data_IF_500391906180
#
_entry.id   IF_500391906180
#
_cell.length_a   1.000
_cell.length_b   1.000
_cell.length_c   1.000
_cell.angle_alpha   90.00
_cell.angle_beta   90.00
_cell.angle_gamma   90.00
#
_symmetry.space_group_name_H-M   'P 1'
#
loop_
_entity.id
_entity.type
_entity.pdbx_description
1 polymer ?
#
# COMPACT_ATOMS: atom_id res chain seq x y z
N UNK A 1 13.94 -2.68 -6.29
CA UNK A 1 13.77 -2.25 -7.29
C UNK A 1 13.22 -2.94 -8.66
N UNK A 2 12.41 -2.89 -9.79
CA UNK A 2 12.39 -3.80 -11.14
C UNK A 2 12.84 -2.19 -12.21
N UNK A 3 13.80 -2.61 -12.85
CA UNK A 3 13.77 -2.23 -14.23
C UNK A 3 13.21 -2.94 -15.56
N UNK A 4 12.78 -2.02 -16.21
CA UNK A 4 11.67 -2.97 -17.86
C UNK A 4 12.65 -2.29 -18.86
N UNK A 5 12.62 -2.64 -19.82
CA UNK A 5 14.22 -2.49 -20.63
C UNK A 5 12.43 -2.83 -22.11
N UNK A 6 11.88 -1.79 -22.43
CA UNK A 6 10.58 -2.26 -23.17
C UNK A 6 11.03 -2.15 -24.95
N UNK A 7 11.37 -1.16 -25.63
CA UNK A 7 11.82 -1.31 -26.58
C UNK A 7 12.68 -0.34 -27.70
N UNK A 8 13.78 -0.48 -28.64
CA UNK A 8 14.44 0.92 -29.13
C UNK A 8 13.17 1.16 -30.00
N UNK A 9 13.57 2.27 -30.65
CA UNK A 9 12.60 2.74 -32.14
C UNK A 9 13.48 3.53 -32.67
N UNK A 10 13.79 3.46 -34.73
CA UNK A 10 14.93 4.24 -34.76
C UNK A 10 16.65 4.14 -34.77
N UNK A 11 16.85 3.12 -34.18
CA UNK A 11 18.00 3.16 -33.72
C UNK A 11 19.33 3.51 -34.50
N UNK A 12 20.70 4.20 -34.70
CA UNK A 12 21.49 5.12 -35.68
C UNK A 12 22.08 3.66 -36.40
N UNK A 13 21.42 3.62 -37.67
CA UNK A 13 22.67 2.37 -38.40
C UNK A 13 23.89 2.78 -38.38
N UNK A 14 24.74 1.82 -37.93
CA UNK A 14 26.59 2.27 -38.60
C UNK A 14 26.44 2.29 -40.14
N UNK A 15 27.67 3.25 -40.34
CA UNK A 15 27.88 2.79 -41.45
C UNK A 15 28.35 1.83 -42.25
N UNK A 16 27.67 0.93 -43.32
CA UNK A 16 28.22 0.20 -44.05
C UNK A 16 26.76 -1.10 -43.71
N UNK A 17 25.97 -0.85 -42.72
CA UNK A 17 24.55 -1.95 -42.35
C UNK A 17 23.53 -1.18 -42.66
N UNK A 18 22.62 -1.96 -42.99
CA UNK A 18 21.35 -1.56 -43.17
C UNK A 18 20.23 -1.40 -41.89
N UNK A 19 19.39 -1.03 -42.07
CA UNK A 19 18.63 -0.58 -40.21
C UNK A 19 17.74 -2.37 -40.45
N UNK A 20 17.35 -3.20 -40.91
CA UNK A 20 16.89 -4.59 -41.18
C UNK A 20 18.39 -5.58 -41.18
N UNK A 21 19.83 -5.01 -40.63
CA UNK A 21 20.62 -5.93 -40.47
C UNK A 21 21.30 -5.61 -39.27
N UNK A 22 20.14 -5.22 -37.89
CA UNK A 22 20.77 -4.32 -36.67
C UNK A 22 20.24 -5.92 -35.47
N UNK A 23 21.80 -6.65 -35.53
CA UNK A 23 21.35 -7.50 -34.03
C UNK A 23 21.66 -6.32 -32.69
N UNK A 24 20.72 -6.32 -31.99
CA UNK A 24 20.68 -5.18 -31.02
C UNK A 24 20.66 -5.96 -29.59
N UNK A 25 21.10 -5.52 -28.55
CA UNK A 25 21.11 -5.65 -27.41
C UNK A 25 21.38 -4.04 -26.75
N UNK A 26 20.89 -4.04 -25.02
CA UNK A 26 21.01 -3.09 -24.67
C UNK A 26 21.68 -3.79 -22.92
N UNK A 27 23.30 -2.98 -22.95
CA UNK A 27 23.58 -3.01 -21.41
C UNK A 27 22.97 -2.09 -20.71
N UNK A 28 23.02 -1.89 -19.43
CA UNK A 28 22.44 -0.96 -18.82
C UNK A 28 24.13 -1.25 -17.58
N UNK A 29 23.88 0.01 -16.50
CA UNK A 29 24.61 -0.36 -15.73
C UNK A 29 24.17 1.10 -14.33
N UNK A 30 23.81 0.60 -13.64
CA UNK A 30 23.45 1.39 -12.73
C UNK A 30 24.39 1.74 -11.38
N UNK A 31 23.95 2.97 -10.75
CA UNK A 31 25.70 2.87 -9.96
C UNK A 31 25.88 2.47 -8.66
N UNK A 32 25.14 1.20 -7.96
CA UNK A 32 24.54 1.31 -6.57
C UNK A 32 25.21 -0.19 -6.29
N UNK A 33 25.96 -0.43 -5.40
CA UNK A 33 26.06 0.19 -4.39
C UNK A 33 27.23 1.80 -4.51
N UNK A 34 28.19 1.44 -5.25
CA UNK A 34 29.42 2.70 -5.44
C UNK A 34 29.11 2.29 -7.03
N UNK A 35 30.20 3.14 -7.65
CA UNK A 35 30.57 2.64 -9.11
C UNK A 35 31.41 1.45 -9.26
N UNK A 36 31.93 0.94 -8.31
CA UNK A 36 33.17 -0.36 -8.39
C UNK A 36 32.30 -1.48 -8.76
N UNK A 37 31.14 -1.67 -7.81
CA UNK A 37 30.56 -2.55 -7.34
C UNK A 37 28.90 -2.23 -7.99
N UNK A 38 29.44 -1.25 -9.05
CA UNK A 38 27.56 -1.28 -9.84
C UNK A 38 27.01 -2.24 -10.30
N UNK A 39 25.75 -2.67 -10.71
CA UNK A 39 24.73 -3.33 -10.51
C UNK A 39 24.71 -3.24 -12.77
N UNK A 40 25.57 -4.15 -13.36
CA UNK A 40 25.31 -4.27 -14.39
C UNK A 40 24.36 -5.65 -15.73
N UNK A 41 23.99 -5.71 -15.79
CA UNK A 41 23.17 -6.68 -16.61
C UNK A 41 23.11 -6.49 -18.53
N UNK A 42 22.89 -7.54 -19.42
CA UNK A 42 22.34 -6.89 -20.30
C UNK A 42 21.29 -7.45 -20.93
N UNK A 43 20.31 -6.94 -21.95
CA UNK A 43 18.98 -8.09 -22.60
C UNK A 43 19.64 -8.85 -23.18
N UNK A 44 18.97 -9.61 -23.34
CA UNK A 44 19.07 -10.36 -25.00
C UNK A 44 19.37 -10.22 -26.64
N UNK A 45 19.82 -10.64 -27.05
CA UNK A 45 19.60 -9.89 -28.34
C UNK A 45 18.45 -10.26 -29.62
N UNK A 46 17.98 -8.85 -29.87
CA UNK A 46 16.56 -8.81 -30.92
C UNK A 46 17.81 -8.77 -32.28
N UNK A 47 17.50 -9.88 -33.50
CA UNK A 47 17.98 -9.66 -34.52
C UNK A 47 17.21 -9.00 -35.49
N UNK A 48 17.79 -8.55 -36.67
CA UNK A 48 17.28 -7.97 -37.58
C UNK A 48 16.48 -6.79 -38.10
N UNK A 49 16.82 -5.99 -36.83
CA UNK A 49 15.72 -4.66 -36.42
C UNK A 49 16.59 -3.61 -35.74
N UNK A 50 15.82 -2.33 -36.34
CA UNK A 50 16.38 -0.76 -35.91
C UNK A 50 15.56 -0.32 -34.62
N UNK A 51 14.34 -1.15 -34.23
CA UNK A 51 13.45 -1.08 -33.73
C UNK A 51 12.95 -2.59 -32.62
N UNK A 52 13.78 -2.47 -31.95
CA UNK A 52 13.89 -4.17 -31.16
C UNK A 52 12.67 -4.02 -30.31
N UNK A 53 12.12 -4.90 -29.79
CA UNK A 53 11.39 -5.07 -28.89
C UNK A 53 11.75 -6.17 -27.91
N UNK A 54 12.38 -5.75 -26.45
CA UNK A 54 13.12 -6.53 -25.18
C UNK A 54 12.25 -7.21 -24.79
N UNK A 55 11.20 -6.41 -23.65
CA UNK A 55 10.20 -6.35 -22.59
C UNK A 55 10.55 -7.43 -21.69
N UNK A 56 12.03 -7.32 -21.53
CA UNK A 56 13.08 -7.43 -20.56
C UNK A 56 12.89 -6.88 -18.98
N UNK A 57 12.76 -7.57 -18.02
CA UNK A 57 12.87 -7.43 -16.76
C UNK A 57 13.97 -7.50 -15.74
N UNK A 58 14.59 -6.76 -15.26
CA UNK A 58 15.80 -6.67 -14.16
C UNK A 58 15.98 -6.50 -12.80
N UNK A 59 15.89 -7.42 -11.72
CA UNK A 59 15.71 -7.46 -10.25
C UNK A 59 16.85 -6.56 -9.66
N UNK A 60 16.67 -5.31 -9.39
CA UNK A 60 17.75 -4.61 -8.71
C UNK A 60 17.49 -4.67 -7.31
N UNK A 61 19.02 -5.24 -6.83
CA UNK A 61 18.92 -4.97 -5.33
C UNK A 61 19.56 -3.92 -4.72
N UNK A 62 18.38 -3.32 -3.70
CA UNK A 62 18.52 -1.96 -3.12
C UNK A 62 18.23 -1.99 -1.80
N UNK A 63 18.88 -0.66 -0.97
CA UNK A 63 19.12 -0.59 0.28
C UNK A 63 18.60 0.90 0.48
N UNK A 64 17.52 1.16 1.09
CA UNK A 64 16.68 2.27 0.55
C UNK A 64 17.53 3.75 1.97
N UNK A 65 18.16 3.13 3.42
CA UNK A 65 19.22 3.32 4.26
C UNK A 65 20.07 3.65 3.22
N UNK A 66 20.85 3.56 2.43
CA UNK A 66 22.24 3.59 2.28
C UNK A 66 22.57 5.17 1.48
N UNK A 67 23.52 5.94 1.80
CA UNK A 67 23.61 7.08 0.70
C UNK A 67 24.11 6.85 -0.69
N UNK A 68 24.73 6.07 -1.00
CA UNK A 68 24.85 5.61 -2.34
C UNK A 68 23.68 5.22 -3.22
N UNK A 69 22.68 4.50 -2.42
CA UNK A 69 21.78 4.75 -3.15
C UNK A 69 20.62 6.08 -3.43
N UNK A 70 20.47 6.61 -2.26
CA UNK A 70 20.50 7.99 -1.87
C UNK A 70 20.94 9.04 -3.34
N UNK A 71 22.26 9.03 -3.56
CA UNK A 71 22.86 9.54 -4.88
C UNK A 71 23.00 9.06 -5.89
N UNK A 72 22.57 8.05 -6.23
CA UNK A 72 22.27 6.45 -7.82
C UNK A 72 20.98 7.36 -7.93
N UNK A 73 19.58 7.49 -7.13
CA UNK A 73 18.47 7.94 -7.81
C UNK A 73 18.98 9.78 -7.85
N UNK A 74 19.08 10.80 -6.84
CA UNK A 74 19.27 12.04 -7.16
C UNK A 74 19.64 12.74 -8.27
N UNK A 75 21.24 11.94 -8.62
CA UNK A 75 22.16 12.35 -9.41
C UNK A 75 22.75 11.85 -10.33
N UNK A 76 22.86 10.42 -10.50
CA UNK A 76 23.20 10.05 -11.21
C UNK A 76 22.35 8.96 -12.36
N UNK A 77 21.30 8.03 -11.92
CA UNK A 77 20.69 7.45 -12.51
C UNK A 77 21.07 6.15 -13.12
N UNK A 78 20.18 5.65 -13.69
CA UNK A 78 20.83 4.43 -15.30
C UNK A 78 21.50 4.97 -16.38
N UNK A 79 22.49 4.62 -16.80
CA UNK A 79 23.21 4.57 -17.88
C UNK A 79 22.65 3.39 -18.92
N UNK A 80 22.22 3.31 -19.85
CA UNK A 80 21.60 2.10 -21.11
C UNK A 80 23.17 2.71 -22.04
N UNK A 81 23.57 1.35 -22.08
CA UNK A 81 24.49 1.29 -23.97
C UNK A 81 23.28 0.88 -25.02
N UNK A 82 23.23 0.81 -26.06
CA UNK A 82 22.37 0.12 -26.98
C UNK A 82 23.69 -0.13 -27.78
N UNK A 83 23.73 -1.78 -28.43
CA UNK A 83 24.94 -1.98 -28.35
C UNK A 83 24.27 -3.21 -30.01
N UNK A 84 24.75 -3.07 -30.73
CA UNK A 84 25.10 -3.68 -31.97
C UNK A 84 26.20 -4.66 -31.77
N UNK A 85 25.53 -6.55 -31.80
CA UNK A 85 26.16 -7.40 -31.72
C UNK A 85 26.59 -7.49 -32.76
N UNK A 86 28.18 -7.69 -32.77
CA UNK A 86 29.36 -7.96 -33.81
C UNK A 86 28.49 -9.96 -34.02
N UNK A 87 28.96 -10.15 -35.53
CA UNK A 87 29.46 -11.55 -35.66
C UNK A 87 30.27 -12.33 -35.27
N UNK A 88 29.98 -13.86 -35.47
CA UNK A 88 31.44 -14.63 -35.02
C UNK A 88 32.95 -14.19 -35.10
N UNK A 89 33.25 -12.84 -35.56
CA UNK A 89 34.56 -12.52 -35.65
C UNK A 89 34.46 -10.90 -35.85
N UNK A 90 33.19 -10.41 -35.46
CA UNK A 90 33.14 -8.78 -35.40
C UNK A 90 32.97 -8.59 -33.94
N UNK A 91 33.65 -7.13 -33.35
CA UNK A 91 33.61 -6.91 -32.13
C UNK A 91 32.20 -5.60 -32.25
N UNK A 92 31.55 -6.29 -30.94
CA UNK A 92 30.30 -5.46 -30.24
C UNK A 92 30.65 -4.04 -30.57
N UNK A 93 29.62 -3.21 -31.38
CA UNK A 93 29.66 -1.90 -31.34
C UNK A 93 28.63 -1.00 -30.93
N UNK A 94 28.82 0.02 -30.07
CA UNK A 94 28.40 0.64 -29.07
C UNK A 94 27.17 1.48 -30.03
N UNK A 95 26.09 1.81 -30.35
CA UNK A 95 25.38 2.42 -30.97
C UNK A 95 24.90 3.69 -30.43
N UNK A 96 24.80 4.22 -29.38
CA UNK A 96 24.84 5.02 -28.47
C UNK A 96 24.67 4.69 -26.84
N UNK A 97 24.32 5.73 -26.12
CA UNK A 97 24.14 5.58 -25.01
C UNK A 97 23.08 6.68 -24.56
N UNK A 98 22.61 6.16 -23.15
CA UNK A 98 21.13 6.68 -22.98
C UNK A 98 20.76 6.94 -21.42
N UNK A 99 20.37 7.96 -20.95
CA UNK A 99 20.79 8.28 -18.53
C UNK A 99 18.89 7.97 -18.87
N UNK A 100 18.41 7.36 -17.73
CA UNK A 100 17.27 7.58 -17.32
C UNK A 100 17.52 8.17 -15.99
N UNK A 101 17.21 9.31 -15.27
CA UNK A 101 17.30 10.11 -14.09
C UNK A 101 15.79 9.33 -13.69
N UNK A 102 16.08 9.15 -11.81
CA UNK A 102 15.28 8.18 -10.89
C UNK A 102 14.89 9.12 -10.32
N UNK A 103 15.15 11.06 -9.89
CA UNK A 103 14.26 11.81 -9.23
C UNK A 103 13.23 11.40 -8.87
N UNK A 104 12.43 11.26 -10.14
CA UNK A 104 10.74 10.84 -10.11
C UNK A 104 10.35 9.65 -9.45
N UNK A 105 11.17 8.80 -8.67
CA UNK A 105 10.93 7.74 -7.51
C UNK A 105 10.55 8.43 -6.23
N UNK A 106 11.25 9.44 -6.41
CA UNK A 106 10.90 9.91 -4.92
C UNK A 106 9.27 10.34 -4.35
N UNK A 107 8.40 11.09 -5.46
CA UNK A 107 7.28 10.82 -5.13
C UNK A 107 6.01 10.05 -6.06
N UNK A 108 6.99 9.24 -6.78
CA UNK A 108 6.06 8.27 -7.94
C UNK A 108 6.66 6.46 -7.44
N UNK A 109 5.75 5.91 -7.23
CA UNK A 109 6.57 4.09 -7.83
C UNK A 109 6.58 3.67 -8.91
N UNK A 110 6.66 4.43 -10.13
CA UNK A 110 6.35 4.37 -11.43
C UNK A 110 7.13 5.53 -12.10
N UNK A 111 8.51 5.22 -13.06
CA UNK A 111 8.74 6.19 -14.30
C UNK A 111 9.31 5.49 -15.32
N UNK A 112 8.28 6.16 -16.12
CA UNK A 112 8.55 5.43 -17.73
C UNK A 112 8.79 6.37 -18.95
N UNK A 113 9.92 6.68 -19.36
CA UNK A 113 10.47 7.43 -20.15
C UNK A 113 11.23 7.25 -21.73
N UNK A 114 11.01 7.71 -22.37
CA UNK A 114 11.38 7.49 -24.17
C UNK A 114 12.66 8.19 -23.85
N UNK A 115 13.46 7.65 -23.75
CA UNK A 115 14.89 8.55 -23.59
C UNK A 115 15.76 8.46 -25.09
N UNK A 116 16.14 9.65 -25.56
CA UNK A 116 16.95 9.83 -26.82
C UNK A 116 18.08 9.43 -26.37
N UNK A 117 18.85 8.35 -27.74
CA UNK A 117 19.82 7.66 -27.40
C UNK A 117 20.91 8.62 -28.62
N UNK A 118 22.28 8.56 -27.47
CA UNK A 118 23.21 10.04 -27.69
C UNK A 118 24.41 8.82 -27.99
N UNK A 119 25.13 9.68 -29.34
CA UNK A 119 26.80 9.12 -29.40
C UNK A 119 27.62 10.41 -28.97
N UNK A 120 27.88 9.85 -27.83
CA UNK A 120 28.65 10.87 -26.69
C UNK A 120 27.48 12.13 -26.28
N UNK A 121 27.81 13.59 -27.55
CA UNK A 121 27.17 14.68 -26.50
C UNK A 121 25.54 15.08 -28.01
N UNK A 122 25.68 14.02 -29.01
CA UNK A 122 25.10 14.23 -30.35
C UNK A 122 23.76 13.27 -29.99
N UNK A 123 22.75 14.20 -30.55
CA UNK A 123 21.31 13.16 -30.58
C UNK A 123 21.79 12.24 -31.87
N UNK A 124 21.00 11.05 -31.56
CA UNK A 124 21.53 10.55 -32.83
C UNK A 124 19.85 9.86 -33.28
N UNK A 125 18.82 10.68 -32.98
CA UNK A 125 17.51 10.16 -33.34
C UNK A 125 16.99 9.42 -32.80
N UNK A 126 17.48 8.25 -32.45
CA UNK A 126 17.27 6.73 -31.94
C UNK A 126 16.78 7.43 -30.43
N UNK A 127 15.76 6.41 -30.46
CA UNK A 127 14.98 6.40 -28.78
C UNK A 127 15.35 4.65 -28.09
N UNK A 128 15.34 4.97 -26.67
CA UNK A 128 14.74 4.28 -26.02
C UNK A 128 13.87 3.99 -24.91
N UNK A 129 12.96 3.05 -24.98
CA UNK A 129 11.68 2.99 -24.05
C UNK A 129 12.20 2.35 -23.15
N UNK A 130 12.08 3.07 -20.97
CA UNK A 130 12.74 2.30 -20.33
C UNK A 130 11.47 2.70 -19.06
N UNK A 131 11.35 1.70 -18.33
CA UNK A 131 10.45 2.02 -17.79
C UNK A 131 11.31 1.18 -16.06
N UNK A 132 11.10 2.09 -14.66
CA UNK A 132 11.43 1.55 -13.57
C UNK A 132 10.32 1.47 -12.60
N UNK A 133 10.33 0.78 -11.86
CA UNK A 133 9.29 0.55 -10.83
C UNK A 133 9.64 0.08 -9.51
N UNK A 134 9.16 0.47 -8.51
CA UNK A 134 9.40 0.39 -6.93
C UNK A 134 7.69 0.38 -6.10
N UNK A 135 8.16 -0.58 -5.27
CA UNK A 135 6.87 -0.73 -4.84
C UNK A 135 6.08 0.04 -4.02
N UNK A 136 7.54 1.12 -3.57
CA UNK A 136 6.33 2.65 -2.48
C UNK A 136 7.55 3.51 -3.10
N UNK A 137 6.88 5.06 -3.30
CA UNK A 137 7.93 5.84 -3.39
C UNK A 137 9.08 6.29 -2.05
N UNK A 138 10.11 6.71 -2.58
CA UNK A 138 11.65 7.13 -1.92
C UNK A 138 11.31 7.79 -0.19
N UNK A 139 10.53 9.13 -1.07
CA UNK A 139 10.23 10.20 0.34
C UNK A 139 8.97 10.43 0.29
N UNK A 140 7.97 10.23 -0.11
CA UNK A 140 6.14 10.74 0.28
C UNK A 140 5.66 9.91 -0.33
N UNK A 141 4.57 9.36 0.55
CA UNK A 141 3.67 8.65 0.33
C UNK A 141 2.82 9.32 -1.10
N UNK A 142 2.93 8.10 -2.21
CA UNK A 142 2.22 8.64 -3.36
C UNK A 142 0.37 8.65 -2.48
N UNK A 143 0.19 9.99 -2.74
CA UNK A 143 -1.38 10.39 -2.83
C UNK A 143 -1.99 10.56 -4.07
N UNK A 144 -2.37 9.07 -4.69
CA UNK A 144 -3.17 9.54 -5.98
C UNK A 144 -4.36 9.71 -5.72
N UNK A 145 -4.94 10.87 -6.11
CA UNK A 145 -6.55 11.40 -6.12
C UNK A 145 -7.50 10.72 -6.80
N UNK A 146 -8.06 9.84 -6.51
CA UNK A 146 -8.82 9.01 -7.66
C UNK A 146 -9.88 9.80 -7.24
N UNK A 147 -10.63 10.39 -8.25
CA UNK A 147 -12.32 10.82 -8.06
C UNK A 147 -13.39 9.20 -8.39
N UNK A 148 -13.68 9.46 -7.04
CA UNK A 148 -14.64 7.85 -7.10
C UNK A 148 -15.84 8.69 -7.00
N UNK A 149 -17.01 7.93 -7.75
CA UNK A 149 -18.47 8.44 -7.61
C UNK A 149 -19.09 8.01 -6.59
N UNK A 150 -19.45 9.13 -5.75
CA UNK A 150 -19.99 8.43 -4.29
C UNK A 150 -21.49 8.39 -4.41
N UNK A 151 -22.13 6.80 -4.30
CA UNK A 151 -23.39 7.26 -4.46
C UNK A 151 -24.07 7.28 -2.49
N UNK A 152 -24.85 8.74 -2.88
CA UNK A 152 -25.28 9.04 -1.69
C UNK A 152 -26.71 8.40 -1.73
N UNK A 153 -27.17 7.32 -0.61
CA UNK A 153 -28.72 7.42 -0.44
C UNK A 153 -29.40 8.30 0.20
N UNK A 154 -30.34 8.69 -0.67
CA UNK A 154 -31.06 9.67 0.36
C UNK A 154 -31.87 9.06 1.45
N UNK A 155 -31.49 9.82 2.81
CA UNK A 155 -32.52 9.14 3.74
C UNK A 155 -34.14 9.08 3.48
N UNK A 156 -34.58 8.20 3.36
CA UNK A 156 -36.22 7.92 3.29
C UNK A 156 -36.91 8.87 4.31
N UNK A 157 -37.60 9.72 3.58
CA UNK A 157 -38.10 10.61 4.78
C UNK A 157 -39.06 9.91 5.48
N UNK A 158 -39.24 9.44 6.81
CA UNK A 158 -40.27 9.14 8.19
C UNK A 158 -41.43 9.43 7.53
N UNK A 159 -41.80 8.09 7.49
CA UNK A 159 -43.29 8.30 7.18
C UNK A 159 -44.28 8.58 8.29
N UNK A 160 -45.14 10.09 7.90
CA UNK A 160 -45.68 10.48 9.28
C UNK A 160 -46.61 9.53 9.30
N UNK A 161 -46.78 9.21 11.01
CA UNK A 161 -48.23 8.47 11.15
C UNK A 161 -49.37 8.87 11.50
N UNK A 162 -50.41 8.58 10.27
CA UNK A 162 -51.87 9.20 9.90
C UNK A 162 -52.23 8.79 11.32
N UNK A 163 -53.06 9.83 11.83
CA UNK A 163 -53.49 9.98 12.89
C UNK A 163 -55.42 9.86 12.38
N UNK A 164 -56.00 8.61 12.95
CA UNK A 164 -57.19 7.89 12.98
C UNK A 164 -57.43 8.45 13.98
N UNK A 165 -58.91 9.31 14.46
CA UNK A 165 -59.62 10.24 15.29
C UNK A 165 -60.58 9.58 16.00
N UNK A 166 -60.71 9.62 17.37
CA UNK A 166 -61.45 9.10 18.54
C UNK A 166 -61.86 9.95 19.22
N UNK A 167 -63.05 10.30 20.12
CA UNK A 167 -63.14 11.51 20.17
C UNK A 167 -63.17 11.53 22.44
N UNK A 168 -62.68 12.81 22.92
CA UNK A 168 -62.93 13.18 24.18
C UNK A 168 -63.23 12.11 25.55
N UNK A 169 -62.26 12.75 26.54
CA UNK A 169 -62.37 12.81 28.19
C UNK A 169 -61.83 13.59 28.83
N UNK A 170 -61.66 14.61 29.44
CA UNK A 170 -61.19 15.16 30.75
C UNK A 170 -59.54 15.36 30.90
N UNK A 171 -58.91 16.40 31.18
CA UNK A 171 -57.99 17.02 31.60
C UNK A 171 -58.12 17.61 33.24
N UNK A 172 -56.88 17.45 33.85
CA UNK A 172 -55.63 17.22 34.28
C UNK A 172 -55.46 16.81 36.05
N UNK A 173 -54.38 16.43 36.86
CA UNK A 173 -53.37 17.34 37.26
C UNK A 173 -52.13 17.07 36.79
N UNK A 174 -50.89 17.31 37.19
CA UNK A 174 -49.47 17.15 37.48
C UNK A 174 -49.22 16.45 38.73
N UNK A 175 -47.83 15.91 38.76
CA UNK A 175 -46.70 16.20 39.31
C UNK A 175 -45.57 15.46 38.71
N UNK A 176 -44.63 15.35 38.21
CA UNK A 176 -43.47 15.77 38.51
C UNK A 176 -42.89 14.58 40.01
N UNK A 177 -42.31 14.23 40.03
CA UNK A 177 -41.23 13.41 39.17
C UNK A 177 -40.88 11.67 39.77
N UNK A 178 -40.61 10.98 38.70
CA UNK A 178 -40.14 10.10 39.33
C UNK A 178 -38.49 8.99 38.31
N UNK A 179 -37.67 9.64 39.06
CA UNK A 179 -36.16 8.82 38.61
C UNK A 179 -36.80 7.36 38.34
N UNK A 180 -36.56 6.75 37.71
CA UNK A 180 -35.63 5.32 37.37
C UNK A 180 -34.56 5.20 36.16
N UNK A 181 -33.70 4.88 36.89
CA UNK A 181 -32.92 4.69 35.21
C UNK A 181 -32.65 3.01 34.40
N UNK A 182 -32.51 3.08 32.93
CA UNK A 182 -32.22 2.06 32.82
C UNK A 182 -33.07 1.28 31.89
N UNK A 183 -32.29 2.07 30.22
CA UNK A 183 -32.45 0.62 29.11
C UNK A 183 -31.81 1.51 28.45
N UNK A 184 -30.62 1.75 28.56
CA UNK A 184 -29.39 2.01 27.58
C UNK A 184 -28.94 0.59 26.81
N UNK A 185 -29.68 0.28 25.74
CA UNK A 185 -29.28 -1.22 25.18
C UNK A 185 -27.64 -0.55 24.38
N UNK A 186 -26.66 -0.27 24.98
CA UNK A 186 -25.82 0.77 24.86
C UNK A 186 -24.99 -0.67 24.19
N UNK A 187 -24.22 -1.12 23.18
CA UNK A 187 -23.53 -2.31 22.76
C UNK A 187 -22.16 -1.82 23.10
N UNK A 188 -21.55 -2.97 23.70
CA UNK A 188 -20.34 -2.89 24.91
C UNK A 188 -18.92 -2.07 24.18
N UNK A 189 -18.67 -1.24 24.61
CA UNK A 189 -17.39 -0.58 23.83
C UNK A 189 -16.13 -1.69 24.03
N UNK A 190 -15.50 -1.28 22.90
CA UNK A 190 -14.51 -2.21 22.68
C UNK A 190 -13.04 -1.68 22.33
N UNK A 191 -11.50 -2.01 23.08
CA UNK A 191 -10.87 -0.85 22.23
C UNK A 191 -10.83 -1.21 20.71
N UNK A 192 -10.62 0.07 20.40
CA UNK A 192 -10.47 0.41 18.91
C UNK A 192 -8.70 -0.03 18.30
N UNK A 193 -7.86 -0.43 19.36
CA UNK A 193 -6.65 -0.77 18.87
C UNK A 193 -6.50 -2.42 18.43
N UNK A 194 -7.02 -3.19 19.84
CA UNK A 194 -7.46 -4.91 19.83
C UNK A 194 -8.43 -4.39 18.09
N UNK A 195 -9.66 -4.04 18.14
CA UNK A 195 -10.53 -4.11 16.79
C UNK A 195 -9.69 -4.01 15.42
N UNK A 196 -8.92 -3.19 15.79
CA UNK A 196 -8.06 -2.92 14.59
C UNK A 196 -7.00 -4.52 14.19
N UNK A 197 -6.13 -4.70 15.70
CA UNK A 197 -5.30 -5.49 15.41
C UNK A 197 -6.54 -7.10 14.86
N UNK A 198 -7.56 -7.24 15.09
CA UNK A 198 -8.03 -8.41 14.89
C UNK A 198 -8.60 -8.45 13.45
N UNK A 199 -9.24 -7.18 13.07
CA UNK A 199 -9.40 -6.66 11.66
C UNK A 199 -8.13 -7.19 10.68
N UNK A 200 -6.93 -6.55 10.81
CA UNK A 200 -5.27 -6.83 10.26
C UNK A 200 -5.71 -8.54 10.11
N UNK A 201 -5.52 -9.40 11.20
CA UNK A 201 -5.56 -10.27 11.36
C UNK A 201 -6.46 -11.35 10.41
N UNK A 202 -7.60 -11.03 10.24
CA UNK A 202 -8.60 -11.53 9.50
C UNK A 202 -8.61 -10.70 8.17
N UNK A 203 -8.03 -9.97 7.73
CA UNK A 203 -7.66 -9.19 6.13
C UNK A 203 -6.51 -10.19 5.92
N UNK A 204 -5.00 -10.27 6.82
CA UNK A 204 -4.37 -11.44 6.10
C UNK A 204 -4.58 -12.93 5.96
N UNK A 205 -5.50 -13.20 6.63
CA UNK A 205 -6.47 -14.86 6.48
C UNK A 205 -6.72 -14.84 5.43
N UNK A 206 -7.63 -13.77 5.03
CA UNK A 206 -8.57 -13.19 3.86
C UNK A 206 -7.74 -13.59 2.41
N UNK A 207 -6.47 -12.29 2.59
CA UNK A 207 -5.45 -12.68 1.72
C UNK A 207 -5.03 -14.23 1.00
N UNK A 208 -4.61 -14.14 2.02
CA UNK A 208 -3.94 -15.80 2.26
C UNK A 208 -5.05 -16.67 1.46
N UNK A 209 -6.17 -16.75 2.14
CA UNK A 209 -7.38 -17.89 1.16
C UNK A 209 -7.35 -17.24 -0.30
N UNK A 210 -7.50 -15.87 -0.57
CA UNK A 210 -7.12 -15.82 -1.89
C UNK A 210 -6.02 -15.90 -2.96
N UNK A 211 -4.89 -15.88 -2.32
CA UNK A 211 -3.30 -16.40 -3.01
C UNK A 211 -3.55 -17.86 -2.92
N UNK A 212 -4.51 -18.92 -2.05
CA UNK A 212 -4.76 -19.88 -2.53
C UNK A 212 -5.66 -20.76 -3.36
N UNK A 213 -6.52 -19.08 -3.93
CA UNK A 213 -7.75 -19.50 -4.33
C UNK A 213 -8.79 -19.99 -4.39
N UNK A 214 -8.57 -20.37 -3.01
CA UNK A 214 -9.65 -20.72 -2.17
C UNK A 214 -10.94 -20.05 -1.61
N UNK A 215 -12.06 -20.03 -2.18
CA UNK A 215 -12.94 -18.93 -1.49
C UNK A 215 -12.97 -18.56 -0.14
N UNK A 216 -13.66 -17.48 0.02
CA UNK A 216 -13.71 -17.16 1.32
C UNK A 216 -14.98 -17.30 2.03
N UNK A 217 -14.24 -18.39 3.38
CA UNK A 217 -15.82 -18.77 4.30
C UNK A 217 -16.56 -17.26 4.52
N UNK A 218 -17.62 -17.55 4.52
CA UNK A 218 -18.53 -16.73 4.81
C UNK A 218 -18.60 -16.18 6.17
N UNK A 219 -18.35 -17.10 6.91
CA UNK A 219 -18.31 -16.54 8.48
C UNK A 219 -16.97 -15.57 8.51
N UNK A 220 -15.72 -16.24 7.99
CA UNK A 220 -14.56 -15.18 7.79
C UNK A 220 -14.87 -13.93 7.20
N UNK A 221 -16.03 -13.77 6.24
CA UNK A 221 -16.36 -12.94 5.91
C UNK A 221 -17.21 -11.67 6.68
N UNK A 222 -18.27 -12.22 7.03
CA UNK A 222 -18.65 -11.44 8.16
C UNK A 222 -18.14 -11.20 9.75
N UNK A 223 -17.25 -11.94 10.39
CA UNK A 223 -16.68 -11.50 11.05
C UNK A 223 -15.82 -9.97 10.79
N UNK A 224 -15.13 -10.14 9.54
CA UNK A 224 -14.67 -8.75 9.32
C UNK A 224 -15.22 -7.65 8.50
N UNK A 225 -16.56 -7.78 8.31
CA UNK A 225 -17.62 -6.77 8.07
C UNK A 225 -17.49 -6.03 9.34
N UNK A 226 -18.13 -7.24 10.16
CA UNK A 226 -19.04 -7.16 11.80
C UNK A 226 -17.86 -6.53 12.74
N UNK A 227 -16.39 -6.59 12.47
CA UNK A 227 -15.60 -5.78 13.10
C UNK A 227 -15.46 -4.25 12.39
N UNK A 228 -15.20 -4.31 11.02
CA UNK A 228 -15.29 -2.88 10.72
C UNK A 228 -16.53 -2.10 10.82
N UNK A 229 -17.55 -2.33 11.01
CA UNK A 229 -18.41 -2.04 11.29
C UNK A 229 -18.90 -1.52 12.36
N UNK A 230 -18.16 -2.19 13.46
CA UNK A 230 -18.38 -2.18 15.02
C UNK A 230 -17.27 -0.95 14.88
N UNK A 231 -16.19 -0.67 14.82
CA UNK A 231 -14.39 -0.10 14.56
C UNK A 231 -15.50 1.62 14.38
N UNK A 232 -16.19 1.33 13.26
CA UNK A 232 -16.23 2.71 12.65
C UNK A 232 -17.86 3.51 13.35
N UNK A 233 -18.89 2.52 13.80
CA UNK A 233 -19.52 3.05 14.79
C UNK A 233 -18.96 3.49 16.36
N UNK A 234 -18.20 2.97 16.53
CA UNK A 234 -17.63 3.25 17.91
C UNK A 234 -16.52 4.90 17.84
N UNK A 235 -15.92 4.83 16.31
CA UNK A 235 -15.39 5.82 16.58
C UNK A 235 -15.62 6.90 16.45
N UNK A 236 -17.24 7.12 15.78
CA UNK A 236 -17.95 8.22 15.48
C UNK A 236 -18.84 8.46 16.59
N UNK A 237 -19.43 7.49 17.24
CA UNK A 237 -19.95 7.32 18.75
C UNK A 237 -18.66 8.05 19.47
N UNK A 238 -17.59 8.16 19.66
CA UNK A 238 -16.82 8.66 20.32
C UNK A 238 -15.98 10.40 19.91
N UNK A 239 -16.13 10.26 18.85
CA UNK A 239 -15.65 11.45 18.25
C UNK A 239 -17.15 12.92 18.35
N UNK A 240 -18.87 12.20 18.46
CA UNK A 240 -19.81 13.04 18.82
C UNK A 240 -20.03 13.28 20.28
N UNK A 241 -19.19 12.19 21.01
CA UNK A 241 -19.44 12.00 22.17
C UNK A 241 -18.94 12.96 23.28
N UNK A 242 -19.55 13.42 24.01
CA UNK A 242 -18.78 14.48 24.95
C UNK A 242 -18.42 13.70 25.68
N UNK A 243 -17.63 14.22 26.78
CA UNK A 243 -16.77 14.06 27.94
C UNK A 243 -17.27 12.75 29.08
N UNK A 244 -18.76 12.34 28.80
CA UNK A 244 -19.07 10.95 29.67
C UNK A 244 -18.69 9.96 29.11
N UNK A 245 -19.17 9.95 27.55
CA UNK A 245 -18.89 9.30 26.72
C UNK A 245 -17.22 8.43 26.44
N UNK A 246 -16.47 9.53 27.18
CA UNK A 246 -15.34 9.53 26.95
C UNK A 246 -14.47 8.55 28.28
N UNK A 247 -15.32 9.31 29.14
CA UNK A 247 -15.30 8.14 30.55
C UNK A 247 -15.33 6.79 30.79
N UNK A 248 -16.56 6.78 30.43
CA UNK A 248 -17.10 5.55 30.04
C UNK A 248 -16.59 4.44 29.12
N UNK A 249 -15.44 4.83 28.28
CA UNK A 249 -15.26 4.33 26.89
C UNK A 249 -13.63 4.16 28.01
N UNK A 250 -12.87 4.81 28.74
CA UNK A 250 -11.84 4.81 29.36
C UNK A 250 -11.79 3.94 31.12
N UNK A 251 -13.48 3.52 31.21
CA UNK A 251 -13.47 2.45 32.50
C UNK A 251 -13.94 0.98 31.77
N UNK A 252 -14.29 1.84 30.46
CA UNK A 252 -13.96 0.02 29.57
C UNK A 252 -12.98 -0.43 29.23
N UNK A 253 -12.11 -0.15 28.88
CA UNK A 253 -10.06 0.05 28.61
C UNK A 253 -9.57 -0.91 30.05
N UNK A 254 -10.06 0.18 31.13
CA UNK A 254 -9.16 -0.50 32.28
C UNK A 254 -9.77 -2.05 32.74
N UNK A 255 -11.54 -2.11 32.48
CA UNK A 255 -11.92 -3.33 32.40
C UNK A 255 -11.14 -4.57 31.56
N UNK A 256 -11.01 -4.39 30.48
CA UNK A 256 -10.55 -4.89 29.35
C UNK A 256 -8.27 -5.35 29.53
N UNK A 257 -8.41 -4.33 30.41
CA UNK A 257 -6.71 -4.58 30.92
C UNK A 257 -6.50 -5.13 31.56
N UNK A 258 -7.52 -5.11 32.75
CA UNK A 258 -7.52 -6.30 34.09
C UNK A 258 -8.35 -7.71 33.49
N UNK A 259 -8.69 -7.81 32.41
CA UNK A 259 -9.79 -9.09 32.11
C UNK A 259 -8.11 -9.39 30.87
N UNK A 260 -7.46 -8.76 30.09
CA UNK A 260 -6.65 -9.24 29.37
C UNK A 260 -4.80 -9.85 30.50
N UNK A 261 -5.21 -9.01 31.45
CA UNK A 261 -3.83 -9.71 32.24
C UNK A 261 -4.43 -10.67 32.95
N UNK A 262 -5.55 -10.57 33.77
CA UNK A 262 -5.63 -11.93 34.25
C UNK A 262 -5.69 -13.44 32.96
N UNK A 263 -6.20 -12.90 31.78
CA UNK A 263 -6.27 -14.14 30.93
C UNK A 263 -4.63 -14.45 30.77
N UNK A 264 -3.79 -13.77 30.86
CA UNK A 264 -2.38 -14.19 30.10
C UNK A 264 -1.74 -14.91 31.23
N UNK A 265 -1.75 -14.45 32.71
CA UNK A 265 -1.71 -15.28 33.46
C UNK A 265 -2.15 -16.74 33.82
N UNK A 266 -3.61 -16.69 33.52
CA UNK A 266 -4.22 -18.52 33.43
C UNK A 266 -3.60 -19.44 32.26
N UNK A 267 -3.54 -18.15 30.90
CA UNK A 267 -3.38 -19.19 30.27
C UNK A 267 -1.81 -19.55 30.03
N UNK A 268 -0.64 -18.73 31.03
CA UNK A 268 1.14 -18.62 31.20
C UNK A 268 0.92 -20.07 32.19
N UNK A 269 -0.12 -20.47 32.85
CA UNK A 269 -0.24 -21.34 33.92
C UNK A 269 -0.63 -22.51 33.75
N UNK A 270 -1.72 -22.19 32.46
CA UNK A 270 -2.10 -23.58 31.95
C UNK A 270 -1.15 -24.25 30.59
N UNK A 271 0.27 -23.60 30.82
CA UNK A 271 1.36 -24.05 29.40
C UNK A 271 0.80 -23.65 28.17
N UNK A 272 -0.01 -22.98 28.36
CA UNK A 272 -0.39 -22.20 26.33
C UNK A 272 0.05 -20.96 26.54
N UNK A 273 1.27 -21.31 25.78
CA UNK A 273 2.47 -20.34 25.84
C UNK A 273 2.07 -19.49 24.68
N UNK A 274 1.68 -19.64 23.82
CA UNK A 274 1.17 -18.92 22.57
C UNK A 274 0.16 -18.01 22.54
N UNK A 275 -0.86 -18.97 23.27
CA UNK A 275 -2.22 -18.21 23.83
C UNK A 275 -2.13 -17.00 25.16
N UNK A 276 -0.98 -17.02 26.12
CA UNK A 276 -0.62 -16.30 26.97
C UNK A 276 0.09 -15.22 26.35
N UNK A 277 0.80 -15.00 25.01
CA UNK A 277 1.55 -14.36 24.66
C UNK A 277 0.60 -13.23 24.06
N UNK A 278 -0.10 -14.14 22.94
CA UNK A 278 -1.39 -13.13 22.15
C UNK A 278 -2.50 -12.17 23.48
N UNK A 279 -2.51 -13.22 24.27
CA UNK A 279 -3.09 -12.33 25.86
C UNK A 279 -2.47 -10.77 26.05
N UNK A 280 -1.13 -11.15 26.31
CA UNK A 280 -0.16 -10.10 26.70
C UNK A 280 -0.21 -8.92 25.43
N UNK A 281 -0.21 -9.37 24.11
CA UNK A 281 0.18 -8.72 23.14
C UNK A 281 -1.66 -7.28 23.00
N UNK A 282 -2.37 -8.18 23.31
CA UNK A 282 -3.95 -7.37 23.39
C UNK A 282 -3.73 -6.45 24.51
N UNK A 283 -3.54 -6.94 25.86
CA UNK A 283 -3.20 -6.02 27.02
C UNK A 283 -2.35 -4.75 26.67
N UNK A 284 -1.26 -4.95 26.08
CA UNK A 284 -0.51 -3.72 25.73
C UNK A 284 -1.15 -2.75 24.81
N UNK A 285 -1.90 -3.29 23.62
CA UNK A 285 -2.44 -2.68 22.67
C UNK A 285 -3.44 -1.67 23.50
N UNK A 286 -4.68 -2.06 24.55
CA UNK A 286 -4.98 -1.63 25.36
C UNK A 286 -4.83 -1.01 26.72
N UNK A 287 -3.34 -1.17 27.05
CA UNK A 287 -2.50 -0.17 27.78
C UNK A 287 -2.04 1.26 26.89
N UNK A 288 -1.43 1.07 26.07
CA UNK A 288 -1.21 1.75 25.32
C UNK A 288 -2.15 2.90 24.02
N UNK A 289 -3.69 2.59 24.19
CA UNK A 289 -5.10 3.05 24.29
C UNK A 289 -5.39 3.88 25.54
N UNK A 290 -5.25 3.22 26.53
CA UNK A 290 -5.30 4.17 27.65
C UNK A 290 -4.41 5.45 27.83
N UNK A 291 -3.06 4.97 27.41
CA UNK A 291 -2.31 6.24 27.67
C UNK A 291 -2.98 7.80 26.42
N UNK A 292 -3.04 7.20 25.93
CA UNK A 292 -3.44 8.23 24.61
C UNK A 292 -4.64 9.23 24.81
N UNK A 293 -5.91 8.41 25.51
CA UNK A 293 -6.77 8.98 26.06
C UNK A 293 -6.54 9.64 27.05
N UNK A 294 -5.72 9.69 27.64
CA UNK A 294 -4.41 10.57 29.42
C UNK A 294 -3.87 11.31 29.23
N UNK A 295 -3.33 11.64 27.86
CA UNK A 295 -3.07 12.63 27.36
C UNK A 295 -3.60 13.72 26.41
#
# INVERSE_FOLDING_TARGET
MLLFIVKGVNLPTPPGLSPGDLDIFVRFDFPYPNVEEAQKDKTSVVRNTDSPEFKEQFKLGINRGHRGFRRAIQTKGIKFEVVHKGGLFKTDRVLGTAQLKLDALETACEVREILEVLDGRRPTGGRLEVMVRIREPLTTQQLETTTERWLVIDPVPAAVPTQVTGPKGRAPPIPAPSREPGNRSARPLHSLSVLAFDQERLERKILALRQARRPVPPEVAQQYQDIVQRSQWQRAQLEQGGASLRREYAAQLERQLQFYTEAARRLGNDGSRDAAKEALYRRNLVENELQRLRR
#
